data_IF_437669825642
#
_entry.id   IF_437669825642
#
_cell.length_a   1.000
_cell.length_b   1.000
_cell.length_c   1.000
_cell.angle_alpha   90.00
_cell.angle_beta   90.00
_cell.angle_gamma   90.00
#
_symmetry.space_group_name_H-M   'P 1'
#
loop_
_entity.id
_entity.type
_entity.pdbx_description
1 polymer ?
#
# COMPACT_ATOMS: atom_id res chain seq x y z
N UNK A 1 -19.29 12.18 8.14
CA UNK A 1 -18.10 11.73 8.46
C UNK A 1 -17.49 10.53 7.64
N UNK A 2 -16.83 10.49 7.28
CA UNK A 2 -15.92 9.11 6.73
C UNK A 2 -15.32 8.15 7.45
N UNK A 3 -15.32 7.45 7.58
CA UNK A 3 -14.57 6.29 8.27
C UNK A 3 -13.12 6.18 8.04
N UNK A 4 -12.23 5.97 8.91
CA UNK A 4 -10.63 5.47 8.48
C UNK A 4 -10.47 4.58 7.73
N UNK A 5 -9.69 4.78 6.77
CA UNK A 5 -9.69 3.47 5.68
C UNK A 5 -8.60 2.49 6.27
N UNK A 6 -8.45 1.24 5.87
CA UNK A 6 -7.74 0.63 6.22
C UNK A 6 -6.43 -0.02 5.12
N UNK A 7 -5.38 0.90 5.20
CA UNK A 7 -4.17 0.95 4.23
C UNK A 7 -3.52 -0.09 4.88
N UNK A 8 -2.83 -1.04 3.99
CA UNK A 8 -1.68 -1.82 3.87
C UNK A 8 -0.61 -1.57 3.17
N UNK A 9 0.48 -1.02 3.66
CA UNK A 9 1.68 -1.00 2.68
C UNK A 9 2.34 -2.38 3.20
N UNK A 10 2.64 -2.95 2.14
CA UNK A 10 3.78 -3.81 1.65
C UNK A 10 4.68 -3.97 0.56
N UNK A 11 5.76 -4.32 0.88
CA UNK A 11 6.96 -4.37 0.24
C UNK A 11 7.79 -5.84 -0.45
N UNK A 12 7.19 -5.75 -1.94
CA UNK A 12 7.50 -7.51 -2.19
C UNK A 12 8.86 -7.28 -3.08
N UNK A 13 9.52 -8.23 -3.05
CA UNK A 13 10.83 -8.25 -3.74
C UNK A 13 10.52 -9.48 -4.66
N UNK A 14 9.90 -9.40 -6.08
CA UNK A 14 9.69 -10.23 -7.26
C UNK A 14 10.68 -10.27 -7.73
N UNK A 15 11.85 -9.36 -8.12
CA UNK A 15 13.24 -9.77 -9.02
C UNK A 15 14.53 -9.99 -7.44
N UNK A 16 15.53 -10.91 -7.74
CA UNK A 16 16.66 -10.36 -6.81
C UNK A 16 16.87 -9.09 -6.77
N UNK A 17 17.04 -7.97 -5.85
CA UNK A 17 16.91 -6.90 -5.79
C UNK A 17 15.97 -5.93 -6.80
N UNK A 18 15.16 -6.06 -6.25
CA UNK A 18 13.95 -5.68 -7.03
C UNK A 18 12.70 -5.77 -6.27
N UNK A 19 12.61 -4.22 -5.16
CA UNK A 19 12.23 -4.46 -4.17
C UNK A 19 10.95 -3.53 -5.06
N UNK A 20 9.18 -3.89 -4.86
CA UNK A 20 8.07 -2.61 -5.04
C UNK A 20 6.95 -2.74 -3.96
N UNK A 21 6.71 -1.50 -3.58
CA UNK A 21 6.12 -1.36 -2.99
C UNK A 21 4.31 -1.00 -2.71
N UNK A 22 3.46 -1.86 -2.31
CA UNK A 22 1.97 -2.12 -2.67
C UNK A 22 1.10 -1.31 -1.46
N UNK A 23 0.37 -0.75 -2.02
CA UNK A 23 -0.53 -0.23 -0.94
C UNK A 23 -1.96 -0.95 -1.08
N UNK A 24 -2.37 -1.44 0.18
CA UNK A 24 -3.59 -2.51 -0.22
C UNK A 24 -4.68 -1.36 0.74
N UNK A 25 -5.93 -1.71 0.50
CA UNK A 25 -7.13 -1.08 1.13
C UNK A 25 -7.72 -2.55 1.62
N UNK A 26 -8.26 -2.16 2.81
CA UNK A 26 -9.06 -3.18 3.12
C UNK A 26 -10.79 -3.09 3.34
N UNK A 27 -11.16 -4.20 2.54
CA UNK A 27 -11.86 -4.30 1.72
C UNK A 27 -13.58 -4.49 2.58
N UNK A 28 -14.54 -3.83 2.80
CA UNK A 28 -15.97 -4.30 3.60
C UNK A 28 -16.93 -5.30 3.66
N UNK A 29 -16.42 -5.85 2.26
CA UNK A 29 -17.21 -7.36 2.10
C UNK A 29 -16.74 -8.36 2.53
N UNK A 30 -16.71 -8.42 3.70
CA UNK A 30 -16.14 -9.83 4.69
C UNK A 30 -16.45 -11.28 3.52
N UNK A 31 -16.37 -11.36 2.51
CA UNK A 31 -17.02 -12.88 1.88
C UNK A 31 -15.44 -13.72 2.19
N UNK A 32 -16.59 -14.59 2.42
CA UNK A 32 -15.69 -15.78 2.89
C UNK A 32 -14.54 -16.16 2.22
N UNK A 33 -14.26 -15.77 0.63
CA UNK A 33 -13.16 -16.27 -0.28
C UNK A 33 -12.99 -15.18 -0.39
N UNK A 34 -13.20 -14.19 -0.15
CA UNK A 34 -12.34 -12.60 -0.46
C UNK A 34 -11.72 -12.50 -0.02
N UNK A 35 -10.74 -11.85 -0.47
CA UNK A 35 -9.37 -11.08 0.16
C UNK A 35 -9.72 -10.09 1.02
N UNK A 36 -9.45 -10.60 2.14
CA UNK A 36 -9.72 -8.91 2.63
C UNK A 36 -8.84 -7.88 2.37
N UNK A 37 -8.11 -7.71 1.52
CA UNK A 37 -7.27 -6.17 1.25
C UNK A 37 -7.13 -6.13 -0.44
N UNK A 38 -7.31 -5.56 -0.85
CA UNK A 38 -7.38 -5.19 -2.53
C UNK A 38 -6.25 -4.01 -2.61
N UNK A 39 -5.43 -4.78 -3.85
CA UNK A 39 -3.95 -3.17 -3.87
C UNK A 39 -5.02 -2.06 -4.97
N UNK A 40 -4.20 -0.91 -4.29
CA UNK A 40 -5.04 0.44 -4.35
C UNK A 40 -4.07 0.95 -5.25
N UNK A 41 -2.91 0.71 -5.11
CA UNK A 41 -1.69 1.67 -6.04
C UNK A 41 -0.71 0.34 -5.57
N UNK A 42 0.51 0.61 -6.53
CA UNK A 42 2.13 0.34 -6.40
C UNK A 42 3.26 0.94 -6.91
N UNK A 43 4.33 0.48 -6.57
CA UNK A 43 5.06 1.88 -7.65
C UNK A 43 5.61 0.84 -9.29
N UNK A 44 5.30 1.71 -9.51
CA UNK A 44 5.86 1.12 -11.20
C UNK A 44 7.48 1.03 -12.02
N UNK A 45 8.34 1.01 -10.34
CA UNK A 45 9.25 0.72 -10.76
C UNK A 45 10.12 0.29 -9.90
N UNK A 46 10.68 -0.94 -9.85
CA UNK A 46 11.52 -1.17 -8.78
C UNK A 46 12.35 -0.30 -7.92
N UNK A 47 12.67 -0.39 -6.75
CA UNK A 47 13.93 0.08 -6.07
C UNK A 47 14.92 -1.04 -5.59
N UNK A 48 16.29 -0.40 -5.00
CA UNK A 48 16.95 -1.69 -4.91
C UNK A 48 16.94 -1.92 -3.37
N UNK A 49 16.76 -1.70 -2.60
CA UNK A 49 16.55 -1.93 -1.25
C UNK A 49 15.00 -1.67 -0.81
N UNK A 50 14.86 -2.66 0.00
CA UNK A 50 13.44 -2.46 1.10
C UNK A 50 13.24 -1.49 1.18
N UNK A 51 13.87 -1.16 2.12
CA UNK A 51 14.17 0.40 3.16
C UNK A 51 13.85 1.65 1.94
N UNK A 52 14.67 1.96 0.75
CA UNK A 52 14.06 2.89 -0.04
C UNK A 52 12.77 2.40 -0.69
N UNK A 53 12.20 1.29 -1.36
CA UNK A 53 10.62 0.94 -1.60
C UNK A 53 9.69 1.27 -0.53
N UNK A 54 10.07 0.83 1.43
CA UNK A 54 9.09 1.19 2.11
C UNK A 54 8.97 2.98 2.13
N UNK A 55 10.02 3.71 2.01
CA UNK A 55 9.80 4.93 2.08
C UNK A 55 9.36 5.53 0.84
N UNK A 56 9.21 5.33 -0.01
CA UNK A 56 8.62 5.59 -1.41
C UNK A 56 7.13 5.52 -1.28
N UNK A 57 6.54 4.00 -0.82
CA UNK A 57 5.62 3.90 -0.17
C UNK A 57 4.49 4.68 0.46
N UNK A 58 5.32 4.74 1.58
CA UNK A 58 4.92 5.66 2.48
C UNK A 58 4.62 6.98 2.10
N UNK A 59 5.40 7.60 1.02
CA UNK A 59 5.27 8.78 0.57
C UNK A 59 4.36 9.12 -0.70
N UNK A 60 3.85 7.65 -1.39
CA UNK A 60 2.69 7.22 -2.24
C UNK A 60 1.56 7.32 -0.61
N UNK A 61 1.62 6.89 0.11
CA UNK A 61 0.09 6.93 0.62
C UNK A 61 0.07 8.32 1.32
N UNK A 62 0.95 9.37 1.68
CA UNK A 62 0.89 10.58 2.05
C UNK A 62 0.50 11.26 0.68
N UNK A 63 0.99 11.45 -0.43
CA UNK A 63 0.13 12.18 -1.51
C UNK A 63 -1.22 11.70 -1.37
N UNK A 64 -1.50 9.97 -1.39
CA UNK A 64 -2.76 9.85 -1.82
C UNK A 64 -4.23 10.12 -0.74
N UNK A 65 -3.83 10.35 0.45
CA UNK A 65 -4.31 10.49 1.43
C UNK A 65 -4.08 11.64 2.74
N UNK A 66 -2.83 12.69 2.08
CA UNK A 66 -2.52 13.43 2.94
C UNK A 66 -1.67 13.11 4.02
N UNK A 67 -1.37 14.17 4.52
CA UNK A 67 -0.38 14.02 5.87
C UNK A 67 -0.73 13.67 6.98
N UNK A 68 -2.50 13.86 7.29
CA UNK A 68 -3.27 13.00 8.11
C UNK A 68 -3.34 11.23 7.69
N UNK A 69 -2.65 11.00 6.61
CA UNK A 69 -3.07 9.62 6.84
C UNK A 69 -3.95 8.80 6.20
N UNK A 70 -4.38 7.80 5.90
CA UNK A 70 -5.59 7.21 5.58
C UNK A 70 -6.69 7.42 6.00
N UNK A 71 -7.37 9.10 6.08
CA UNK A 71 -8.55 9.48 6.97
C UNK A 71 -8.87 10.37 5.88
N UNK A 72 -10.25 10.36 5.84
CA UNK A 72 -11.00 11.51 5.30
C UNK A 72 -11.23 12.69 6.03
#
# INVERSE_FOLDING_TARGET
MSPLRNIALTVHELEDGEFYWVLMEATDYAMEEALPYLPVESSADPYATYANALVAGLAAMRRMFGNAGPRD
#
